data_IF_794121246555
#
_entry.id   IF_794121246555
#
_cell.length_a   1.000
_cell.length_b   1.000
_cell.length_c   1.000
_cell.angle_alpha   90.00
_cell.angle_beta   90.00
_cell.angle_gamma   90.00
#
_symmetry.space_group_name_H-M   'P 1'
#
loop_
_entity.id
_entity.type
_entity.pdbx_description
1 polymer ?
#
# COMPACT_ATOMS: atom_id res chain seq x y z
N UNK A 1 -2.56 -7.49 9.35
CA UNK A 1 -1.10 -7.78 9.08
C UNK A 1 -0.48 -7.95 10.44
N UNK A 2 -0.68 -6.04 10.72
CA UNK A 2 0.23 -5.82 11.66
C UNK A 2 0.23 -6.44 13.30
N UNK A 3 -1.03 -6.96 13.40
CA UNK A 3 -1.39 -7.45 15.13
C UNK A 3 -1.07 -9.17 14.80
N UNK A 4 -0.80 -9.60 13.70
CA UNK A 4 -0.38 -11.07 13.15
C UNK A 4 1.24 -11.49 13.28
N UNK A 5 1.85 -9.66 12.69
CA UNK A 5 3.36 -9.90 12.98
C UNK A 5 3.41 -9.66 14.75
N UNK A 6 3.34 -8.74 15.28
CA UNK A 6 3.21 -8.53 16.22
C UNK A 6 3.09 -9.62 17.70
N UNK A 7 1.47 -10.37 17.34
CA UNK A 7 1.65 -11.32 18.12
C UNK A 7 2.22 -12.66 17.62
N UNK A 8 3.69 -12.65 16.92
CA UNK A 8 4.21 -13.57 16.08
C UNK A 8 3.44 -15.03 15.91
N UNK A 9 2.19 -14.64 15.02
CA UNK A 9 1.09 -15.82 14.57
C UNK A 9 2.07 -16.42 13.24
N UNK A 10 2.92 -15.89 12.79
CA UNK A 10 4.05 -15.90 11.57
C UNK A 10 5.37 -16.29 11.83
N UNK A 11 5.84 -16.39 12.88
CA UNK A 11 7.14 -16.76 13.74
C UNK A 11 7.44 -15.07 13.23
N UNK A 12 8.94 -15.04 12.96
CA UNK A 12 9.92 -14.18 12.78
C UNK A 12 9.90 -13.54 11.35
N UNK A 13 9.58 -12.59 11.25
CA UNK A 13 9.39 -11.76 9.67
C UNK A 13 11.03 -12.22 8.95
N UNK A 14 10.60 -12.16 7.83
CA UNK A 14 11.35 -12.75 7.00
C UNK A 14 11.21 -11.90 5.64
N UNK A 15 10.14 -11.79 5.34
CA UNK A 15 9.81 -11.01 4.06
C UNK A 15 8.36 -9.75 3.99
N UNK A 16 8.92 -8.87 3.49
CA UNK A 16 7.35 -8.43 3.21
C UNK A 16 7.76 -7.77 1.80
N UNK A 17 6.45 -8.22 1.32
CA UNK A 17 6.08 -7.32 -0.43
C UNK A 17 4.99 -6.55 -0.28
N UNK A 18 5.20 -5.55 -1.22
CA UNK A 18 3.79 -4.19 -0.62
C UNK A 18 3.56 -4.10 -2.39
N UNK A 19 2.70 -4.25 -3.02
CA UNK A 19 1.92 -3.48 -4.39
C UNK A 19 1.30 -2.61 -4.28
N UNK A 20 1.50 -1.61 -4.69
CA UNK A 20 0.47 -0.42 -4.99
C UNK A 20 0.27 0.40 -5.86
N UNK A 21 -0.63 0.62 -6.85
CA UNK A 21 -0.71 1.17 -7.84
C UNK A 21 -2.60 1.37 -8.09
N UNK A 22 -2.18 2.74 -8.75
CA UNK A 22 -3.36 3.91 -9.18
C UNK A 22 -4.16 2.88 -10.37
N UNK A 23 -5.02 3.22 -10.82
CA UNK A 23 -6.06 2.61 -11.46
C UNK A 23 -5.61 3.60 -13.15
N UNK A 24 -5.07 4.40 -13.09
CA UNK A 24 -5.08 5.95 -13.84
C UNK A 24 -3.76 6.34 -13.25
N UNK A 25 -3.14 7.54 -14.12
CA UNK A 25 -2.39 8.64 -13.90
C UNK A 25 -3.48 9.71 -13.71
N UNK A 26 -2.86 10.52 -12.19
CA UNK A 26 -3.68 11.98 -12.22
C UNK A 26 -3.38 13.14 -13.49
N UNK A 27 -4.13 14.11 -13.16
CA UNK A 27 -4.43 15.43 -14.14
C UNK A 27 -2.59 16.12 -14.12
N UNK A 28 -2.16 16.45 -14.81
CA UNK A 28 -1.15 17.51 -14.94
C UNK A 28 -1.18 18.81 -13.78
N UNK A 29 -1.93 18.76 -13.59
CA UNK A 29 -2.29 19.99 -12.48
C UNK A 29 -1.85 19.21 -10.80
N UNK A 30 -2.49 18.07 -10.88
CA UNK A 30 -2.11 17.14 -9.55
C UNK A 30 -0.86 17.00 -9.48
N UNK A 31 0.16 16.68 -10.82
CA UNK A 31 1.40 16.62 -10.84
C UNK A 31 2.47 17.35 -10.54
N UNK A 32 1.71 18.49 -10.64
CA UNK A 32 2.52 19.77 -10.57
C UNK A 32 2.68 19.99 -9.04
N UNK A 33 1.68 19.72 -8.31
CA UNK A 33 1.23 20.21 -6.60
C UNK A 33 1.61 18.90 -5.34
N UNK A 34 1.44 17.99 -6.23
CA UNK A 34 1.88 16.72 -5.23
C UNK A 34 3.51 16.28 -4.86
N UNK A 35 4.44 17.30 -5.39
CA UNK A 35 5.62 17.45 -4.72
C UNK A 35 5.82 15.89 -5.64
N UNK A 36 5.99 14.96 -6.43
CA UNK A 36 6.59 13.95 -6.89
C UNK A 36 6.41 12.94 -6.62
N UNK A 37 6.34 11.62 -7.38
CA UNK A 37 6.01 10.30 -6.92
C UNK A 37 5.97 9.59 -6.04
N UNK A 38 7.52 10.18 -4.86
CA UNK A 38 7.92 9.12 -3.72
C UNK A 38 7.23 9.84 -3.27
N UNK A 39 6.72 11.37 -2.60
CA UNK A 39 5.77 11.92 -1.99
C UNK A 39 4.65 11.90 -1.62
N UNK A 40 4.28 11.48 -3.29
CA UNK A 40 2.47 11.21 -3.61
C UNK A 40 2.16 10.02 -3.06
N UNK A 41 2.96 8.94 -3.62
CA UNK A 41 2.36 7.52 -3.53
C UNK A 41 3.30 6.64 -3.11
N UNK A 42 4.70 6.43 -3.03
CA UNK A 42 5.76 5.64 -1.77
C UNK A 42 5.68 5.98 -0.98
N UNK A 43 5.63 6.97 -0.25
CA UNK A 43 5.76 7.49 1.02
C UNK A 43 4.29 6.98 2.48
N UNK A 44 2.95 6.37 1.31
CA UNK A 44 2.19 5.85 1.93
C UNK A 44 2.91 4.43 2.35
N UNK A 45 3.76 3.44 1.30
CA UNK A 45 4.35 2.05 1.44
C UNK A 45 5.54 1.92 2.40
N UNK A 46 6.50 3.49 2.57
CA UNK A 46 7.41 3.41 3.24
C UNK A 46 6.98 3.80 4.95
N UNK A 47 5.86 4.09 4.92
CA UNK A 47 4.71 4.70 6.24
C UNK A 47 4.40 2.93 7.18
N UNK A 48 3.91 2.12 5.46
CA UNK A 48 2.84 0.90 6.13
C UNK A 48 4.45 -0.14 6.60
N UNK A 49 5.58 0.02 5.78
CA UNK A 49 6.46 -0.66 6.12
C UNK A 49 6.99 -0.34 7.58
N UNK A 50 7.22 0.73 7.91
CA UNK A 50 7.67 1.20 9.23
C UNK A 50 6.67 0.85 9.74
N UNK A 51 5.43 0.46 9.86
CA UNK A 51 3.91 0.06 10.77
C UNK A 51 4.52 -0.91 10.85
N UNK A 52 4.28 -2.65 9.87
CA UNK A 52 4.65 -3.44 9.70
C UNK A 52 5.95 -4.35 10.36
N UNK A 53 7.01 -3.68 10.87
CA UNK A 53 8.35 -3.44 11.14
C UNK A 53 8.43 -2.94 12.66
N UNK A 54 7.34 -2.38 12.86
CA UNK A 54 7.58 -1.40 14.55
C UNK A 54 8.98 -1.25 14.91
N UNK A 55 10.02 -1.58 15.97
CA UNK A 55 10.77 -1.12 16.64
C UNK A 55 12.31 -1.57 15.48
N UNK A 56 11.68 -1.98 14.35
CA UNK A 56 13.00 -2.48 13.46
C UNK A 56 13.44 -1.48 12.19
N UNK A 57 14.43 -0.78 12.43
CA UNK A 57 14.75 0.66 11.15
C UNK A 57 15.18 0.14 10.29
N UNK A 58 14.51 0.57 8.69
CA UNK A 58 15.42 0.58 8.11
C UNK A 58 16.92 0.98 8.01
N UNK A 59 17.70 -0.04 7.70
CA UNK A 59 19.59 0.29 6.95
C UNK A 59 19.89 0.14 5.65
N UNK A 60 19.06 -0.01 5.01
CA UNK A 60 19.00 -0.20 3.42
C UNK A 60 18.28 -0.10 2.46
N UNK A 61 18.36 0.79 1.32
CA UNK A 61 17.63 1.21 0.26
C UNK A 61 18.05 1.26 -0.82
N UNK A 62 17.50 0.19 -1.89
CA UNK A 62 18.06 0.72 -3.35
C UNK A 62 16.17 0.67 -4.13
N UNK A 63 16.11 1.68 -4.72
CA UNK A 63 15.46 2.14 -5.68
C UNK A 63 15.48 2.33 -6.87
N UNK A 64 14.69 2.24 -8.20
CA UNK A 64 15.03 1.92 -9.38
C UNK A 64 13.11 3.37 -9.79
N UNK A 65 13.27 4.22 -10.54
CA UNK A 65 12.00 4.63 -10.89
C UNK A 65 12.36 5.24 -12.33
N UNK A 66 10.65 5.28 -13.26
CA UNK A 66 11.10 5.72 -14.89
C UNK A 66 9.48 6.41 -15.13
N UNK A 67 9.54 7.38 -16.01
CA UNK A 67 8.26 7.38 -16.40
C UNK A 67 7.77 6.53 -18.17
N UNK A 68 7.41 5.36 -17.36
CA UNK A 68 7.09 4.66 -18.77
C UNK A 68 6.26 4.95 -19.36
N UNK A 69 4.72 5.45 -19.32
CA UNK A 69 3.69 5.37 -20.00
C UNK A 69 3.39 6.38 -19.94
N UNK A 70 3.51 7.72 -18.82
CA UNK A 70 2.61 9.19 -18.46
C UNK A 70 3.85 9.95 -19.01
N UNK A 71 3.32 10.68 -20.29
CA UNK A 71 3.67 11.66 -21.04
C UNK A 71 3.99 12.96 -20.31
N UNK A 72 3.30 13.29 -19.03
CA UNK A 72 2.90 14.28 -18.17
C UNK A 72 4.12 13.92 -17.17
N UNK A 73 4.34 12.87 -16.81
CA UNK A 73 5.28 12.60 -15.71
C UNK A 73 6.70 12.74 -16.10
N UNK A 74 6.77 11.94 -17.37
CA UNK A 74 7.97 12.47 -18.32
C UNK A 74 8.50 13.95 -18.47
N UNK A 75 7.73 14.91 -19.11
CA UNK A 75 7.62 16.32 -19.26
C UNK A 75 8.01 17.10 -17.98
N UNK A 76 7.94 16.45 -16.84
CA UNK A 76 8.15 17.18 -15.59
C UNK A 76 8.97 16.61 -15.02
N UNK A 77 10.02 15.60 -15.52
CA UNK A 77 10.70 14.87 -15.17
C UNK A 77 10.53 14.26 -13.76
N UNK A 78 9.42 13.42 -13.30
CA UNK A 78 9.03 12.58 -12.71
C UNK A 78 9.01 11.35 -12.56
N UNK A 79 8.50 10.45 -12.05
CA UNK A 79 8.30 8.93 -12.28
C UNK A 79 6.56 8.60 -12.50
N UNK A 80 6.13 7.58 -13.01
CA UNK A 80 4.95 6.99 -12.65
C UNK A 80 5.04 5.35 -12.57
N UNK A 81 6.22 4.61 -12.35
CA UNK A 81 6.88 3.37 -11.77
C UNK A 81 7.79 3.49 -11.47
N UNK A 82 7.72 2.38 -10.06
CA UNK A 82 9.18 2.46 -9.19
C UNK A 82 9.17 1.15 -8.51
N UNK A 83 10.09 0.48 -8.13
CA UNK A 83 10.45 -0.51 -7.52
C UNK A 83 11.92 -0.39 -6.67
N UNK A 84 11.67 -0.82 -5.26
CA UNK A 84 12.03 -0.26 -4.34
C UNK A 84 12.52 -2.01 -3.44
N UNK A 85 13.84 -1.97 -2.87
CA UNK A 85 14.52 -3.00 -2.11
C UNK A 85 14.68 -2.52 -0.65
N UNK A 86 14.15 -2.86 0.09
CA UNK A 86 14.76 -2.32 1.68
C UNK A 86 14.89 -3.63 2.17
N UNK A 87 16.01 -3.03 3.45
CA UNK A 87 16.55 -4.12 4.70
C UNK A 87 16.39 -3.42 5.48
N UNK A 88 15.62 -4.40 6.39
CA UNK A 88 15.40 -3.67 8.21
C UNK A 88 17.10 -3.91 8.53
N UNK A 89 17.27 -3.50 10.15
CA UNK A 89 18.43 -3.95 11.11
C UNK A 89 18.46 -5.54 11.30
N UNK A 90 17.46 -5.58 11.85
CA UNK A 90 16.83 -7.71 12.06
C UNK A 90 17.68 -8.36 11.03
N UNK A 91 17.53 -8.08 9.59
CA UNK A 91 17.43 -8.98 8.17
C UNK A 91 16.73 -9.01 7.47
N UNK A 92 15.21 -8.62 7.74
CA UNK A 92 13.63 -8.69 6.58
C UNK A 92 14.07 -7.73 5.26
N UNK A 93 14.05 -8.59 4.55
CA UNK A 93 13.67 -7.69 3.16
C UNK A 93 12.53 -7.26 2.53
N UNK A 94 12.85 -6.46 1.95
CA UNK A 94 11.59 -5.83 1.50
C UNK A 94 11.07 -5.03 0.23
N UNK A 95 10.15 -5.44 -0.45
CA UNK A 95 9.83 -4.98 -1.55
C UNK A 95 8.74 -4.38 -1.94
N UNK A 96 8.59 -3.05 -2.78
CA UNK A 96 7.57 -2.21 -2.86
C UNK A 96 7.92 -2.35 -4.06
N UNK A 97 6.27 -2.20 -5.00
CA UNK A 97 6.36 -2.22 -6.37
C UNK A 97 5.10 -0.89 -6.67
N UNK A 98 5.46 -0.02 -7.11
CA UNK A 98 4.47 0.86 -7.88
C UNK A 98 4.41 1.38 -9.05
N UNK A 99 3.06 1.67 -9.09
CA UNK A 99 2.38 2.29 -10.55
C UNK A 99 1.50 3.13 -10.33
N UNK A 100 1.61 4.04 -11.69
CA UNK A 100 0.17 5.08 -11.27
C UNK A 100 -0.89 4.60 -12.81
N UNK A 101 -0.95 3.37 -12.88
CA UNK A 101 -1.62 2.73 -13.86
C UNK A 101 -1.87 1.48 -13.56
N UNK A 102 -3.10 0.89 -12.77
CA UNK A 102 -3.04 -0.56 -13.15
C UNK A 102 -5.16 -0.45 -13.85
N UNK A 103 -5.08 -1.00 -14.78
CA UNK A 103 -6.02 -1.09 -15.67
C UNK A 103 -7.29 -1.65 -15.18
N UNK A 104 -6.71 -2.61 -14.22
CA UNK A 104 -7.98 -3.94 -13.65
C UNK A 104 -8.55 -3.16 -12.52
N UNK A 105 -8.16 -1.82 -12.25
CA UNK A 105 -8.61 -1.02 -10.53
C UNK A 105 -7.30 -0.53 -9.96
N UNK A 106 -7.69 -0.08 -8.32
CA UNK A 106 -6.84 0.10 -7.47
C UNK A 106 -6.14 -1.28 -6.77
N UNK A 107 -5.14 -1.19 -6.89
CA UNK A 107 -4.27 -3.02 -6.78
C UNK A 107 -3.30 -2.17 -5.38
N UNK A 108 -3.49 -2.86 -4.19
CA UNK A 108 -3.09 -1.88 -3.15
C UNK A 108 -3.54 -3.69 -2.09
N UNK A 109 -2.12 -4.62 -2.14
CA UNK A 109 -1.48 -5.99 -1.45
C UNK A 109 -0.41 -5.64 -0.81
N UNK A 110 -0.80 -6.68 0.18
CA UNK A 110 1.09 -6.73 1.78
C UNK A 110 0.55 -8.21 1.62
N UNK A 111 1.48 -8.43 1.58
CA UNK A 111 2.03 -9.91 2.04
C UNK A 111 3.41 -9.88 3.03
N UNK A 112 3.27 -10.67 4.07
CA UNK A 112 4.37 -10.47 5.18
C UNK A 112 4.25 -12.23 4.97
N UNK A 113 5.88 -12.55 5.22
CA UNK A 113 6.05 -14.22 5.30
C UNK A 113 6.81 -14.12 6.31
N UNK A 114 6.64 -15.09 7.44
CA UNK A 114 7.68 -15.35 8.59
C UNK A 114 7.99 -16.92 8.47
N UNK A 115 8.63 -17.15 9.47
CA UNK A 115 8.96 -18.80 9.77
C UNK A 115 8.40 -19.49 9.89
N UNK A 116 6.94 -19.59 10.36
CA UNK A 116 5.76 -20.20 10.62
C UNK A 116 4.62 -19.85 9.94
N UNK A 117 5.06 -18.99 8.70
CA UNK A 117 3.88 -18.52 8.06
C UNK A 117 3.66 -17.24 7.21
N UNK A 118 2.32 -17.34 6.93
CA UNK A 118 2.14 -15.93 6.29
C UNK A 118 0.90 -15.33 5.64
N UNK A 119 0.99 -13.83 5.76
CA UNK A 119 -0.36 -13.17 6.42
C UNK A 119 -0.41 -12.43 5.08
N UNK A 120 -1.33 -12.50 4.94
CA UNK A 120 -1.45 -11.48 3.11
C UNK A 120 -2.88 -10.55 3.22
N UNK A 121 -2.82 -9.31 2.88
CA UNK A 121 -3.69 -8.21 2.75
C UNK A 121 -4.47 -7.85 1.52
N UNK A 122 -5.29 -8.97 0.28
CA UNK A 122 -5.52 -8.52 -0.50
C UNK A 122 -6.49 -7.71 -1.23
N UNK A 123 -6.76 -7.10 -2.62
CA UNK A 123 -7.64 -6.43 -2.78
C UNK A 123 -8.98 -6.90 -2.70
N UNK A 124 -9.91 -6.06 -2.63
CA UNK A 124 -11.53 -6.37 -2.30
C UNK A 124 -12.18 -6.03 -3.70
N UNK A 125 -13.32 -7.16 -3.80
CA UNK A 125 -14.07 -6.66 -4.79
C UNK A 125 -15.31 -6.12 -4.40
N UNK A 126 -16.25 -5.47 -5.23
CA UNK A 126 -17.59 -5.35 -4.83
C UNK A 126 -18.54 -6.41 -3.91
N UNK A 127 -18.22 -7.68 -4.43
CA UNK A 127 -18.97 -8.57 -3.72
C UNK A 127 -18.51 -9.92 -4.16
N UNK A 128 -19.24 -10.99 -3.73
CA UNK A 128 -18.61 -12.25 -3.82
C UNK A 128 -18.87 -13.22 -5.04
N UNK A 129 -19.65 -12.85 -5.91
CA UNK A 129 -20.14 -12.97 -6.84
C UNK A 129 -18.76 -13.93 -8.21
N UNK A 130 -19.48 -14.86 -8.19
CA UNK A 130 -18.15 -15.88 -9.32
C UNK A 130 -19.01 -16.65 -10.06
N UNK A 131 -18.64 -16.42 -11.54
CA UNK A 131 -19.68 -17.08 -12.83
C UNK A 131 -18.59 -18.31 -13.50
N UNK A 132 -19.45 -18.83 -13.63
CA UNK A 132 -18.61 -20.33 -14.24
C UNK A 132 -19.61 -20.71 -15.43
N UNK A 133 -19.25 -20.58 -16.87
CA UNK A 133 -19.35 -21.09 -17.78
C UNK A 133 -18.68 -22.28 -18.41
N UNK A 134 -19.23 -22.62 -20.21
CA UNK A 134 -18.87 -23.44 -20.75
C UNK A 134 -17.76 -22.36 -21.45
N UNK A 135 -17.60 -21.26 -21.32
CA UNK A 135 -16.53 -20.42 -22.35
C UNK A 135 -15.32 -19.90 -20.48
N UNK A 136 -15.28 -19.78 -19.59
CA UNK A 136 -14.62 -19.08 -18.57
C UNK A 136 -14.91 -19.64 -17.42
N UNK A 137 -14.06 -19.92 -16.57
CA UNK A 137 -14.02 -20.41 -14.89
C UNK A 137 -13.40 -19.13 -14.19
N UNK A 138 -13.99 -18.79 -12.84
CA UNK A 138 -13.89 -18.03 -11.58
C UNK A 138 -14.08 -17.28 -12.29
N UNK A 139 -15.07 -16.03 -12.91
CA UNK A 139 -14.93 -15.12 -13.59
C UNK A 139 -15.80 -14.32 -12.22
N UNK A 140 -14.46 -13.23 -11.76
CA UNK A 140 -15.34 -12.35 -10.67
C UNK A 140 -15.04 -10.99 -11.37
N UNK A 141 -16.30 -10.06 -10.52
CA UNK A 141 -15.97 -8.78 -10.78
C UNK A 141 -14.91 -7.77 -10.42
N UNK A 142 -14.44 -6.87 -11.20
CA UNK A 142 -13.16 -6.19 -11.00
C UNK A 142 -13.46 -5.51 -9.54
N UNK A 143 -12.25 -5.38 -8.96
CA UNK A 143 -11.81 -4.91 -7.88
C UNK A 143 -11.77 -3.56 -7.53
N UNK A 144 -12.44 -2.91 -6.60
CA UNK A 144 -12.39 -1.36 -6.21
C UNK A 144 -11.50 -0.38 -7.60
N UNK A 145 -12.30 0.49 -7.75
CA UNK A 145 -11.80 1.12 -9.12
C UNK A 145 -10.58 2.00 -8.48
N UNK A 146 -11.36 2.92 -7.05
CA UNK A 146 -10.49 3.35 -6.61
C UNK A 146 -10.47 3.99 -5.08
N UNK A 147 -9.57 4.74 -4.50
CA UNK A 147 -9.23 4.62 -2.96
C UNK A 147 -9.76 4.75 -2.12
N UNK A 148 -11.12 6.26 -2.66
CA UNK A 148 -12.18 6.28 -1.70
C UNK A 148 -13.22 5.03 -1.29
N UNK A 149 -13.57 3.89 -2.65
CA UNK A 149 -14.24 3.15 -1.92
C UNK A 149 -13.33 1.95 -1.44
N UNK A 150 -11.93 1.51 -1.66
CA UNK A 150 -11.71 0.62 -0.74
C UNK A 150 -10.98 0.87 0.41
N UNK A 151 -10.95 2.30 0.95
CA UNK A 151 -10.90 2.75 2.47
C UNK A 151 -11.88 3.53 2.99
N UNK A 152 -13.01 3.72 2.56
CA UNK A 152 -14.62 3.84 2.96
C UNK A 152 -14.47 3.66 4.52
N UNK A 153 -14.19 2.49 4.93
CA UNK A 153 -14.18 2.15 6.51
C UNK A 153 -13.19 2.61 6.79
N UNK A 154 -11.96 2.63 6.95
CA UNK A 154 -10.73 3.37 7.11
C UNK A 154 -11.11 4.97 7.46
N UNK A 155 -11.51 5.68 6.53
CA UNK A 155 -11.73 7.00 6.73
C UNK A 155 -12.47 7.15 8.38
N UNK A 156 -13.93 6.21 7.98
CA UNK A 156 -15.18 6.52 9.09
C UNK A 156 -14.76 6.28 10.37
N UNK A 157 -13.14 5.04 10.60
CA UNK A 157 -12.92 4.41 11.53
C UNK A 157 -11.66 5.57 12.22
N UNK A 158 -10.60 6.46 11.17
CA UNK A 158 -10.13 7.43 11.78
C UNK A 158 -10.96 8.47 12.06
N UNK A 159 -11.45 9.20 11.69
CA UNK A 159 -12.87 9.87 12.29
C UNK A 159 -13.37 9.66 13.60
N UNK A 160 -13.79 8.78 13.61
CA UNK A 160 -14.36 8.00 15.19
C UNK A 160 -13.30 8.13 16.46
N UNK A 161 -12.14 8.06 15.69
CA UNK A 161 -10.94 7.63 16.51
C UNK A 161 -10.83 9.21 17.06
N UNK A 162 -10.66 9.97 16.21
CA UNK A 162 -10.23 11.42 16.52
C UNK A 162 -11.24 12.25 17.65
N UNK A 163 -12.67 12.10 17.45
CA UNK A 163 -13.92 12.28 18.08
C UNK A 163 -13.76 12.07 19.51
N UNK A 164 -13.03 10.42 19.61
CA UNK A 164 -13.28 9.32 20.91
C UNK A 164 -12.00 10.01 21.63
N UNK A 165 -10.89 10.37 21.17
CA UNK A 165 -9.49 10.99 21.67
C UNK A 165 -10.28 12.18 22.39
N UNK A 166 -10.89 13.38 21.25
CA UNK A 166 -11.03 14.58 22.37
C UNK A 166 -11.78 14.39 22.93
N UNK A 167 -12.95 13.47 23.24
CA UNK A 167 -13.70 13.24 23.95
C UNK A 167 -13.42 12.67 25.34
N UNK A 168 -12.96 11.65 25.48
CA UNK A 168 -11.70 11.09 26.50
C UNK A 168 -10.45 11.96 26.76
N UNK A 169 -10.11 12.85 26.21
CA UNK A 169 -8.80 13.39 26.43
C UNK A 169 -7.84 12.56 26.57
N UNK A 170 -7.62 11.83 25.50
CA UNK A 170 -6.44 10.59 24.99
C UNK A 170 -5.69 10.88 23.63
N UNK A 171 -4.57 10.68 23.81
CA UNK A 171 -3.38 10.68 22.58
C UNK A 171 -4.12 9.84 21.16
N UNK A 172 -3.93 10.37 20.10
CA UNK A 172 -5.09 9.68 19.16
C UNK A 172 -2.94 8.57 19.15
N UNK A 173 -3.59 7.51 18.15
CA UNK A 173 -2.74 6.27 17.99
C UNK A 173 -1.94 6.71 17.02
N UNK A 174 -1.97 7.14 16.17
CA UNK A 174 -1.01 8.35 15.35
C UNK A 174 -0.78 9.70 15.49
N UNK A 175 0.10 10.41 15.64
CA UNK A 175 0.61 11.24 16.43
C UNK A 175 1.36 12.31 15.24
N UNK A 176 2.11 13.23 15.44
CA UNK A 176 2.40 14.30 14.45
C UNK A 176 4.28 13.51 14.31
N UNK A 177 4.79 12.83 15.00
CA UNK A 177 5.66 12.14 15.43
C UNK A 177 6.01 10.85 14.43
N UNK A 178 4.85 10.05 14.29
CA UNK A 178 5.28 8.83 13.62
C UNK A 178 4.96 9.27 11.83
#
# INVERSE_FOLDING_TARGET
VQKACLNKEIGDLEMVVITSRDPQPPSMDYLKAAGGFFRDTTIHDFDLTRFILGNDPLVHISAFGEALFDKNAKKIKDQDTAMFILKSKKGVLIHINNSRRAVYGYDQRVEVFGSKGMVISDNQVPNSVERFTSKSTNIKDPIHFFFMERYEQAYKDQFNEFVKCISKKTKPKVTFED
#
